data_IF_933685670775
#
_entry.id   IF_933685670775
#
_cell.length_a   1.000
_cell.length_b   1.000
_cell.length_c   1.000
_cell.angle_alpha   90.00
_cell.angle_beta   90.00
_cell.angle_gamma   90.00
#
_symmetry.space_group_name_H-M   'P 1'
#
loop_
_entity.id
_entity.type
_entity.pdbx_description
1 polymer ?
#
# COMPACT_ATOMS: atom_id res chain seq x y z
N UNK A 1 -13.59 -20.02 -25.11
CA UNK A 1 -12.36 -20.14 -24.28
C UNK A 1 -11.59 -20.11 -25.37
N UNK A 2 -11.39 -21.06 -26.10
CA UNK A 2 -10.52 -21.56 -27.21
C UNK A 2 -10.04 -19.95 -27.89
N UNK A 3 -11.04 -20.09 -28.71
CA UNK A 3 -11.54 -19.07 -29.40
C UNK A 3 -10.45 -17.14 -29.23
N UNK A 4 -10.89 -17.23 -27.56
CA UNK A 4 -10.63 -16.07 -26.79
C UNK A 4 -9.32 -16.07 -26.94
N UNK A 5 -8.72 -16.85 -26.38
CA UNK A 5 -6.99 -17.06 -25.94
C UNK A 5 -6.53 -17.06 -26.90
N UNK A 6 -6.74 -17.55 -27.95
CA UNK A 6 -5.97 -17.50 -29.47
C UNK A 6 -6.24 -15.97 -29.67
N UNK A 7 -6.87 -15.04 -29.63
CA UNK A 7 -6.93 -13.90 -29.83
C UNK A 7 -5.89 -13.17 -29.84
N UNK A 8 -5.92 -13.30 -27.87
CA UNK A 8 -5.31 -13.05 -27.09
C UNK A 8 -3.48 -13.05 -27.18
N UNK A 9 -3.62 -14.44 -27.47
CA UNK A 9 -2.09 -15.14 -27.42
C UNK A 9 -1.70 -16.30 -28.27
N UNK A 10 -1.35 -15.88 -29.76
CA UNK A 10 -1.79 -16.82 -31.13
C UNK A 10 -0.50 -17.24 -31.23
N UNK A 11 -1.20 -18.64 -31.29
CA UNK A 11 0.35 -20.00 -31.83
C UNK A 11 0.56 -20.54 -30.36
N UNK A 12 -0.56 -20.63 -29.64
CA UNK A 12 -0.86 -21.33 -28.05
C UNK A 12 -1.35 -22.46 -28.33
N UNK A 13 -0.60 -23.81 -28.44
CA UNK A 13 -1.30 -25.86 -28.73
C UNK A 13 -2.10 -25.16 -27.60
N UNK A 14 -3.99 -25.83 -28.37
CA UNK A 14 -4.63 -26.49 -27.69
C UNK A 14 -4.48 -27.63 -26.36
N UNK A 15 -4.80 -27.11 -25.03
CA UNK A 15 -5.00 -28.10 -23.99
C UNK A 15 -3.02 -28.07 -23.50
N UNK A 16 -2.16 -27.45 -24.23
CA UNK A 16 -1.12 -27.44 -23.32
C UNK A 16 -0.86 -26.73 -21.94
N UNK A 17 -0.07 -26.76 -21.16
CA UNK A 17 0.21 -26.13 -19.89
C UNK A 17 0.04 -24.92 -20.01
N UNK A 18 0.62 -24.44 -21.24
CA UNK A 18 0.65 -22.97 -21.12
C UNK A 18 -0.98 -22.14 -21.66
N UNK A 19 -1.70 -23.20 -22.31
CA UNK A 19 -2.97 -23.19 -22.37
C UNK A 19 -3.87 -23.11 -21.28
N UNK A 20 -3.36 -24.30 -20.55
CA UNK A 20 -4.26 -24.08 -19.31
C UNK A 20 -4.14 -22.77 -18.21
N UNK A 21 -2.86 -22.16 -18.18
CA UNK A 21 -2.44 -20.99 -17.58
C UNK A 21 -3.18 -19.91 -18.02
N UNK A 22 -3.34 -19.69 -19.44
CA UNK A 22 -3.81 -18.00 -20.19
C UNK A 22 -5.14 -18.29 -19.90
N UNK A 23 -5.73 -19.84 -20.37
CA UNK A 23 -7.13 -19.60 -19.85
C UNK A 23 -7.52 -19.60 -18.57
N UNK A 24 -6.57 -19.82 -17.27
CA UNK A 24 -7.12 -19.53 -15.98
C UNK A 24 -6.60 -17.49 -15.99
N UNK A 25 -6.13 -17.10 -16.65
CA UNK A 25 -6.05 -15.48 -16.81
C UNK A 25 -7.34 -15.15 -17.14
N UNK A 26 -7.56 -15.37 -18.39
CA UNK A 26 -9.19 -15.30 -18.89
C UNK A 26 -10.37 -15.58 -18.03
N UNK A 27 -10.77 -16.16 -17.36
CA UNK A 27 -11.50 -16.87 -16.29
C UNK A 27 -11.38 -15.51 -15.57
N UNK A 28 -10.41 -15.50 -14.93
CA UNK A 28 -10.12 -14.25 -13.51
C UNK A 28 -10.47 -13.06 -14.16
N UNK A 29 -10.29 -12.52 -15.69
CA UNK A 29 -10.58 -11.47 -15.98
C UNK A 29 -12.11 -11.00 -16.03
N UNK A 30 -12.83 -12.47 -16.22
CA UNK A 30 -14.14 -12.60 -16.25
C UNK A 30 -14.71 -12.40 -15.12
N UNK A 31 -14.10 -13.09 -14.22
CA UNK A 31 -14.60 -12.88 -12.47
C UNK A 31 -14.72 -11.48 -11.95
N UNK A 32 -13.29 -10.56 -12.18
CA UNK A 32 -13.05 -9.38 -11.95
C UNK A 32 -13.80 -8.24 -12.97
N UNK A 33 -14.50 -8.65 -14.12
CA UNK A 33 -15.00 -7.67 -15.04
C UNK A 33 -15.42 -6.73 -14.69
N UNK A 34 -15.87 -6.31 -13.71
CA UNK A 34 -16.28 -4.83 -13.07
C UNK A 34 -15.44 -4.25 -12.40
N UNK A 35 -14.84 -4.40 -11.87
CA UNK A 35 -12.93 -3.93 -11.61
C UNK A 35 -12.66 -3.78 -12.67
N UNK A 36 -12.29 -4.68 -13.73
CA UNK A 36 -11.24 -3.57 -14.74
C UNK A 36 -12.09 -2.65 -15.22
N UNK A 37 -13.20 -2.61 -15.46
CA UNK A 37 -14.05 -1.50 -16.62
C UNK A 37 -13.90 -0.36 -15.12
N UNK A 38 -14.16 -0.27 -14.24
CA UNK A 38 -14.14 0.73 -13.33
C UNK A 38 -12.24 1.40 -13.21
N UNK A 39 -11.33 0.46 -13.50
CA UNK A 39 -9.99 0.82 -13.85
C UNK A 39 -9.53 1.39 -15.12
N UNK A 40 -10.41 0.72 -16.28
CA UNK A 40 -10.18 0.81 -17.81
C UNK A 40 -10.80 2.41 -17.98
N UNK A 41 -11.90 2.63 -16.76
CA UNK A 41 -12.27 4.12 -17.40
C UNK A 41 -11.51 5.27 -16.76
N UNK A 42 -10.51 5.24 -15.64
CA UNK A 42 -10.00 6.18 -15.21
C UNK A 42 -8.42 6.51 -16.34
N UNK A 43 -8.26 7.53 -16.67
CA UNK A 43 -6.69 7.98 -17.36
C UNK A 43 -5.93 7.15 -16.61
N UNK A 44 -5.81 7.29 -15.13
CA UNK A 44 -4.79 7.36 -14.92
C UNK A 44 -3.89 5.63 -14.84
N UNK A 45 -5.11 4.72 -14.97
CA UNK A 45 -5.51 2.96 -14.80
C UNK A 45 -5.59 2.65 -15.88
N UNK A 46 -6.12 2.84 -17.08
CA UNK A 46 -6.40 2.55 -18.31
C UNK A 46 -5.68 1.83 -18.93
N UNK A 47 -4.46 2.27 -19.00
CA UNK A 47 -3.10 1.44 -19.14
C UNK A 47 -2.45 0.41 -18.92
N UNK A 48 -2.84 0.23 -17.35
CA UNK A 48 -2.28 -0.71 -16.83
C UNK A 48 -2.83 -2.16 -16.93
N UNK A 49 -1.66 -3.04 -17.24
CA UNK A 49 -1.80 -4.91 -17.48
C UNK A 49 -1.87 -5.23 -16.16
N UNK A 50 -1.83 -5.09 -15.02
CA UNK A 50 -1.91 -5.60 -13.81
C UNK A 50 -2.06 -4.56 -12.37
N UNK A 51 -3.07 -4.87 -11.76
CA UNK A 51 -3.54 -4.28 -10.66
C UNK A 51 -3.09 -4.99 -9.43
N UNK A 52 -2.29 -4.10 -8.12
CA UNK A 52 -2.12 -4.76 -6.96
C UNK A 52 -3.07 -3.76 -6.21
N UNK A 53 -3.29 -4.71 -5.37
CA UNK A 53 -4.59 -3.97 -4.30
C UNK A 53 -3.26 -2.84 -3.48
N UNK A 54 -3.82 -1.77 -3.02
CA UNK A 54 -2.85 -0.81 -1.52
C UNK A 54 -3.58 -2.13 -0.57
N UNK A 55 -2.31 -2.50 0.37
CA UNK A 55 -1.82 -3.44 1.11
C UNK A 55 -1.77 -4.96 0.63
N UNK A 56 -2.02 -4.79 -0.51
CA UNK A 56 -1.46 -6.54 -0.94
C UNK A 56 0.05 -6.88 -0.55
N UNK A 57 0.71 -5.80 -0.32
CA UNK A 57 2.30 -6.78 0.10
C UNK A 57 2.50 -5.69 1.26
N UNK A 58 1.50 -5.49 2.08
CA UNK A 58 1.89 -5.14 3.34
C UNK A 58 2.18 -6.24 4.39
N UNK A 59 3.04 -5.88 5.10
CA UNK A 59 3.71 -7.02 6.01
C UNK A 59 3.29 -6.91 7.34
N UNK A 60 2.87 -6.20 7.87
CA UNK A 60 1.93 -5.34 9.05
C UNK A 60 0.50 -5.26 8.77
N UNK A 61 -0.22 -6.43 9.25
CA UNK A 61 -1.86 -6.24 9.59
C UNK A 61 -2.37 -4.48 9.66
N UNK A 62 -3.58 -4.30 9.16
CA UNK A 62 -4.04 -2.77 9.19
C UNK A 62 -4.18 -2.28 10.46
N UNK A 63 -4.47 -3.29 11.32
CA UNK A 63 -4.65 -2.92 13.03
C UNK A 63 -2.99 -2.16 13.14
N UNK A 64 -1.94 -3.14 13.35
CA UNK A 64 -0.74 -2.85 12.99
C UNK A 64 -0.31 -1.54 12.84
N UNK A 65 -0.81 -0.81 11.33
CA UNK A 65 -0.16 0.06 10.89
C UNK A 65 -0.82 0.94 11.41
N UNK A 66 -2.38 0.78 12.39
CA UNK A 66 -2.96 2.10 12.96
C UNK A 66 -2.57 2.30 13.87
N UNK A 67 -1.94 1.41 15.07
CA UNK A 67 -1.31 1.84 16.45
C UNK A 67 0.21 2.54 16.20
N UNK A 68 0.39 2.05 14.73
CA UNK A 68 2.15 2.71 14.49
C UNK A 68 1.31 4.18 14.13
N UNK A 69 0.34 4.53 12.92
CA UNK A 69 -0.31 6.01 13.04
C UNK A 69 0.01 6.62 14.51
N UNK A 70 -1.44 6.29 15.14
CA UNK A 70 -1.49 6.78 17.06
C UNK A 70 -0.13 7.04 17.38
N UNK A 71 0.89 6.22 17.70
CA UNK A 71 1.71 6.93 17.79
C UNK A 71 2.62 7.85 17.32
N UNK A 72 2.70 7.60 16.32
CA UNK A 72 3.17 8.81 15.11
C UNK A 72 2.65 9.97 15.51
N UNK A 73 1.45 9.92 15.55
CA UNK A 73 0.23 11.29 15.62
C UNK A 73 0.71 11.79 16.60
N UNK A 74 0.62 11.00 17.87
CA UNK A 74 0.62 11.42 19.75
C UNK A 74 2.23 12.11 19.67
N UNK A 75 3.30 11.79 18.97
CA UNK A 75 4.74 12.15 19.14
C UNK A 75 4.72 13.67 18.79
N UNK A 76 4.15 13.64 17.23
CA UNK A 76 4.13 15.17 16.77
C UNK A 76 3.22 15.90 17.59
N UNK A 77 2.19 15.57 17.71
CA UNK A 77 1.11 16.31 19.12
C UNK A 77 2.15 16.73 20.19
N UNK A 78 2.71 15.97 20.34
CA UNK A 78 4.04 16.42 21.66
C UNK A 78 4.84 17.50 21.45
N UNK A 79 5.06 17.72 19.96
CA UNK A 79 5.72 18.53 19.53
C UNK A 79 7.51 17.91 18.82
N UNK A 80 7.93 17.14 19.35
CA UNK A 80 8.66 16.22 19.10
C UNK A 80 9.05 15.63 17.26
N UNK A 81 10.03 16.00 16.83
CA UNK A 81 10.40 15.50 15.66
C UNK A 81 10.55 14.13 15.82
N UNK A 82 9.77 13.11 14.35
CA UNK A 82 10.03 12.19 13.99
C UNK A 82 10.93 11.78 13.63
N UNK A 83 12.10 11.02 13.58
CA UNK A 83 13.14 10.30 13.18
C UNK A 83 12.79 9.31 12.11
N UNK A 84 13.73 8.66 11.10
CA UNK A 84 13.31 7.60 10.28
C UNK A 84 13.70 6.52 11.41
N UNK A 85 14.69 6.78 12.39
CA UNK A 85 15.21 5.54 12.88
C UNK A 85 14.27 4.87 14.08
N UNK A 86 13.61 6.60 14.86
CA UNK A 86 12.35 6.32 15.57
C UNK A 86 11.00 5.29 15.20
N UNK A 87 10.69 5.71 13.75
CA UNK A 87 10.19 5.42 12.99
C UNK A 87 10.05 3.78 12.59
N UNK A 88 11.69 3.92 12.32
CA UNK A 88 11.74 2.05 12.66
C UNK A 88 11.57 1.59 13.58
N UNK A 89 12.10 1.67 14.55
CA UNK A 89 12.17 1.48 16.12
C UNK A 89 11.34 0.76 16.55
N UNK A 90 9.58 1.58 16.54
CA UNK A 90 8.48 1.68 16.71
C UNK A 90 7.86 0.54 15.84
N UNK A 91 7.90 0.38 14.56
CA UNK A 91 7.04 -0.33 13.89
C UNK A 91 8.00 -1.55 14.37
N UNK A 92 8.93 -1.67 14.47
CA UNK A 92 9.93 -3.23 14.58
C UNK A 92 8.80 -3.50 16.10
N UNK A 93 8.74 -2.80 17.37
CA UNK A 93 8.42 -2.94 18.34
C UNK A 93 6.66 -3.79 18.01
N UNK A 94 5.83 -2.65 17.01
CA UNK A 94 4.77 -2.60 16.54
C UNK A 94 4.53 -4.77 15.92
N UNK A 95 5.07 -4.31 15.35
CA UNK A 95 5.33 -5.81 14.72
C UNK A 95 5.68 -6.81 15.65
N UNK A 96 6.29 -6.72 16.52
CA UNK A 96 6.62 -7.83 18.16
C UNK A 96 5.22 -7.83 18.59
N UNK A 97 4.20 -6.75 18.93
CA UNK A 97 2.55 -6.68 19.41
C UNK A 97 1.98 -7.68 18.75
N UNK A 98 2.42 -7.64 17.48
CA UNK A 98 1.13 -8.60 16.31
C UNK A 98 1.75 -9.83 15.76
N UNK A 99 3.11 -10.47 16.78
CA UNK A 99 3.35 -12.04 16.23
C UNK A 99 4.34 -11.35 14.58
N UNK A 100 4.59 -10.62 14.73
CA UNK A 100 5.04 -10.39 13.01
C UNK A 100 6.77 -10.78 13.66
N UNK A 101 7.42 -11.98 12.53
CA UNK A 101 8.37 -12.06 12.97
C UNK A 101 9.79 -11.14 12.56
N UNK A 102 10.78 -10.92 13.29
CA UNK A 102 11.66 -9.90 12.65
C UNK A 102 12.38 -9.84 11.44
N UNK A 103 12.62 -11.56 11.41
CA UNK A 103 13.37 -11.98 10.01
C UNK A 103 12.38 -11.82 8.71
N UNK A 104 11.11 -11.68 9.42
CA UNK A 104 9.74 -11.23 8.28
C UNK A 104 9.23 -9.82 7.77
N UNK A 105 9.77 -9.00 8.85
CA UNK A 105 9.72 -7.55 8.75
C UNK A 105 11.19 -6.98 9.41
N UNK A 106 11.45 -6.29 8.35
CA UNK A 106 12.90 -5.01 9.09
C UNK A 106 12.70 -3.84 8.93
N UNK A 107 11.05 -3.02 8.76
CA UNK A 107 10.98 -1.65 8.68
C UNK A 107 12.20 -1.16 7.97
N UNK A 108 12.32 -1.64 6.51
CA UNK A 108 13.12 -1.11 5.47
C UNK A 108 12.70 0.24 4.86
N UNK A 109 13.69 1.25 4.33
CA UNK A 109 13.41 2.92 4.11
C UNK A 109 12.43 2.63 3.37
N UNK A 110 12.24 2.12 2.15
CA UNK A 110 11.44 1.89 1.27
C UNK A 110 10.24 1.38 1.88
N UNK A 111 10.08 0.41 2.74
CA UNK A 111 8.63 -0.07 3.12
C UNK A 111 8.54 1.49 4.25
N UNK A 112 9.08 2.33 5.06
CA UNK A 112 8.71 3.24 5.85
C UNK A 112 7.99 4.57 4.61
N UNK A 113 8.95 4.76 3.59
CA UNK A 113 8.52 5.67 2.83
C UNK A 113 6.90 5.47 2.16
N UNK A 114 6.79 4.04 1.64
CA UNK A 114 5.66 3.73 1.08
C UNK A 114 4.37 3.69 2.58
N UNK A 115 4.78 3.40 3.99
CA UNK A 115 3.73 3.64 4.95
C UNK A 115 3.34 5.12 5.08
N UNK A 116 4.32 5.82 5.07
CA UNK A 116 4.05 7.33 5.30
C UNK A 116 2.97 8.01 3.92
N UNK A 117 3.64 7.50 3.01
CA UNK A 117 3.19 7.71 1.54
C UNK A 117 1.33 7.48 1.89
N UNK A 118 1.19 6.22 2.10
CA UNK A 118 -0.37 5.58 2.49
C UNK A 118 -1.66 6.58 3.55
N UNK A 119 -0.24 6.90 4.51
CA UNK A 119 -0.90 7.92 5.50
C UNK A 119 -0.49 9.34 5.44
N UNK A 120 -0.58 9.86 3.96
CA UNK A 120 -0.31 11.32 3.37
C UNK A 120 0.60 12.09 4.91
N UNK A 121 1.48 11.49 5.28
CA UNK A 121 2.25 12.08 6.20
C UNK A 121 4.14 12.02 5.78
N UNK A 122 4.97 12.73 6.15
CA UNK A 122 6.21 12.56 5.29
C UNK A 122 7.18 13.02 6.69
N UNK A 123 8.38 12.63 7.58
CA UNK A 123 9.52 13.00 8.09
C UNK A 123 9.91 14.38 8.12
N UNK A 124 9.32 15.45 7.44
CA UNK A 124 9.66 17.05 7.23
C UNK A 124 9.75 16.90 9.18
N UNK A 125 10.83 17.79 9.64
CA UNK A 125 10.58 18.90 10.84
C UNK A 125 10.06 20.51 10.18
N UNK A 126 9.48 21.10 10.72
CA UNK A 126 9.13 22.37 10.49
C UNK A 126 10.14 23.30 10.25
N UNK A 127 10.85 23.64 9.24
CA UNK A 127 12.36 24.42 9.43
C UNK A 127 11.94 25.72 9.52
N UNK A 128 10.89 26.33 9.29
CA UNK A 128 10.56 27.50 9.20
C UNK A 128 9.27 28.03 10.64
N UNK A 129 9.45 29.21 11.31
CA UNK A 129 8.65 29.89 12.55
C UNK A 129 7.20 29.93 11.72
N UNK A 130 7.05 30.01 10.48
CA UNK A 130 5.88 30.56 9.99
C UNK A 130 4.66 29.38 9.72
N UNK A 131 5.55 28.11 10.12
CA UNK A 131 4.55 26.96 9.60
C UNK A 131 3.81 26.81 10.80
N UNK A 132 4.43 26.96 12.05
CA UNK A 132 3.37 26.64 13.29
C UNK A 132 1.88 27.27 13.74
N UNK A 133 0.76 26.23 13.32
CA UNK A 133 -0.27 26.87 13.24
C UNK A 133 -0.21 27.69 14.71
N UNK A 134 -1.16 28.99 14.91
CA UNK A 134 -1.54 29.52 16.62
C UNK A 134 -2.19 28.53 17.15
N UNK A 135 -1.51 28.96 18.53
CA UNK A 135 -2.54 28.10 19.41
C UNK A 135 -4.12 28.19 19.18
N UNK A 136 -4.33 26.60 18.67
CA UNK A 136 -5.81 26.87 18.11
C UNK A 136 -6.22 25.86 17.21
N UNK A 137 -5.26 25.83 15.99
CA UNK A 137 -5.65 24.73 15.06
C UNK A 137 -5.61 23.19 15.22
N UNK A 138 -6.82 23.11 14.80
CA UNK A 138 -7.05 20.87 15.66
C UNK A 138 -6.69 20.43 14.42
N UNK A 139 -5.73 19.74 14.12
CA UNK A 139 -5.38 18.67 13.38
C UNK A 139 -6.16 17.41 13.23
N UNK A 140 -7.24 17.95 12.63
CA UNK A 140 -8.13 16.82 12.18
C UNK A 140 -7.89 16.38 10.80
N UNK A 141 -7.73 15.12 10.81
CA UNK A 141 -7.76 14.89 9.60
C UNK A 141 -6.51 13.40 8.82
N UNK A 142 -5.79 13.54 9.68
CA UNK A 142 -4.84 12.34 8.96
C UNK A 142 -5.52 10.54 9.20
N UNK A 143 -6.14 9.96 8.09
CA UNK A 143 -6.61 8.60 7.97
C UNK A 143 -5.72 8.33 6.77
N UNK A 144 -5.03 7.44 7.06
CA UNK A 144 -4.05 6.21 6.58
C UNK A 144 -5.38 5.79 5.39
N UNK A 145 -4.62 5.63 3.88
CA UNK A 145 -5.68 5.25 2.83
C UNK A 145 -5.74 3.54 3.42
N UNK A 146 -6.32 3.27 3.52
CA UNK A 146 -6.61 1.41 3.03
C UNK A 146 -6.97 1.25 1.86
#
# INVERSE_FOLDING_TARGET
MPAVVAVFWPGIALRSPAYTTKKRVVLRWRQHRAHVDIMAASAKTAQMKRYRALGSATILTDDAELDLLDWLVAVRRNGMPVSATMLQQEALEVARMYDVPPATFGASATWMKAYLARCSLSLRAKTRQGQSPPAGINMRGAKCRQ
#
